data_IF_445540047131
#
_entry.id   IF_445540047131
#
_cell.length_a   1.000
_cell.length_b   1.000
_cell.length_c   1.000
_cell.angle_alpha   90.00
_cell.angle_beta   90.00
_cell.angle_gamma   90.00
#
_symmetry.space_group_name_H-M   'P 1'
#
loop_
_entity.id
_entity.type
_entity.pdbx_description
1 polymer ?
#
# COMPACT_ATOMS: atom_id res chain seq x y z
N UNK A 1 46.97 38.75 -6.94
CA UNK A 1 46.59 37.39 -6.15
C UNK A 1 45.26 37.43 -5.49
N UNK A 2 44.12 37.24 -6.13
CA UNK A 2 42.41 37.18 -5.95
C UNK A 2 42.25 35.98 -4.80
N UNK A 3 42.41 35.78 -3.70
CA UNK A 3 42.38 34.86 -2.76
C UNK A 3 40.64 34.81 -2.60
N UNK A 4 41.31 32.65 -2.59
CA UNK A 4 39.67 32.16 -3.24
C UNK A 4 38.59 32.44 -2.00
N UNK A 5 37.79 33.19 -3.24
CA UNK A 5 36.04 33.70 -2.59
C UNK A 5 35.13 32.31 -1.63
N UNK A 6 36.07 31.24 -1.94
CA UNK A 6 35.49 30.40 -1.27
C UNK A 6 34.99 30.16 0.45
N UNK A 7 36.47 30.48 0.80
CA UNK A 7 36.43 30.43 2.42
C UNK A 7 35.74 30.89 3.45
N UNK A 8 35.51 32.57 2.61
CA UNK A 8 34.42 33.42 3.24
C UNK A 8 32.60 32.76 3.75
N UNK A 9 32.70 31.85 2.44
CA UNK A 9 31.45 31.58 2.42
C UNK A 9 30.97 30.14 3.25
N UNK A 10 32.09 29.19 3.26
CA UNK A 10 31.95 28.32 3.95
C UNK A 10 31.22 27.91 5.45
N UNK A 11 31.32 28.91 6.34
CA UNK A 11 30.49 29.21 7.61
C UNK A 11 29.11 28.88 7.42
N UNK A 12 28.69 29.84 5.93
CA UNK A 12 27.54 29.78 5.41
C UNK A 12 26.80 28.39 4.87
N UNK A 13 27.71 27.91 4.25
CA UNK A 13 27.59 26.47 3.24
C UNK A 13 27.46 25.96 4.44
N UNK A 14 28.25 25.53 5.66
CA UNK A 14 27.70 24.79 6.57
C UNK A 14 26.61 24.42 7.49
N UNK A 15 26.44 26.20 7.60
CA UNK A 15 25.07 26.36 8.24
C UNK A 15 23.51 25.29 7.05
N UNK A 16 23.65 25.78 5.59
CA UNK A 16 23.28 25.43 5.14
C UNK A 16 23.16 23.77 4.94
N UNK A 17 23.93 23.20 4.86
CA UNK A 17 24.47 21.82 5.10
C UNK A 17 23.55 21.38 6.02
N UNK A 18 24.13 21.45 7.21
CA UNK A 18 23.26 21.31 8.76
C UNK A 18 21.78 21.30 8.46
N UNK A 19 21.69 22.64 8.27
CA UNK A 19 19.68 22.67 8.38
C UNK A 19 19.36 21.35 7.49
N UNK A 20 19.89 21.18 6.25
CA UNK A 20 19.38 19.96 4.97
C UNK A 20 19.63 19.22 5.64
N UNK A 21 20.47 18.61 6.52
CA UNK A 21 20.48 17.40 7.43
C UNK A 21 19.45 16.98 8.20
N UNK A 22 19.32 18.39 9.11
CA UNK A 22 18.00 18.23 10.21
C UNK A 22 17.07 17.66 9.55
N UNK A 23 16.92 18.63 8.46
CA UNK A 23 15.44 18.41 7.69
C UNK A 23 15.21 17.06 7.33
N UNK A 24 16.48 16.17 6.66
CA UNK A 24 16.06 14.68 6.45
C UNK A 24 16.00 13.98 7.39
N UNK A 25 16.61 14.11 8.78
CA UNK A 25 16.55 13.38 9.56
C UNK A 25 15.62 13.18 9.97
N UNK A 26 14.43 14.74 10.42
CA UNK A 26 13.51 15.03 10.91
C UNK A 26 12.17 14.48 10.22
N UNK A 27 12.32 14.85 8.64
CA UNK A 27 11.62 13.81 8.06
C UNK A 27 11.49 12.19 8.02
N UNK A 28 12.94 11.92 8.09
CA UNK A 28 13.04 10.54 7.90
C UNK A 28 12.78 9.51 9.38
N UNK A 29 12.48 10.60 10.38
CA UNK A 29 12.56 10.13 11.88
C UNK A 29 10.60 10.40 12.05
N UNK A 30 10.32 11.14 11.07
CA UNK A 30 8.51 11.13 10.89
C UNK A 30 8.09 9.62 10.15
N UNK A 31 8.97 9.03 9.19
CA UNK A 31 8.64 8.18 8.16
C UNK A 31 9.22 6.94 8.79
N UNK A 32 10.02 6.80 10.01
CA UNK A 32 10.09 5.67 10.80
C UNK A 32 9.40 5.39 11.88
N UNK A 33 9.09 6.61 12.34
CA UNK A 33 7.52 6.63 13.88
C UNK A 33 6.22 5.80 13.16
N UNK A 34 5.95 5.82 11.78
CA UNK A 34 5.02 5.46 11.11
C UNK A 34 4.04 6.58 11.15
N UNK A 35 4.08 7.59 11.93
CA UNK A 35 3.37 8.50 11.97
C UNK A 35 3.34 9.68 10.92
N UNK A 36 2.46 9.08 9.75
CA UNK A 36 1.57 10.04 8.53
C UNK A 36 1.18 11.10 9.47
N UNK A 37 0.90 12.17 8.95
CA UNK A 37 0.29 13.08 9.60
C UNK A 37 -1.29 12.89 9.12
N UNK A 38 -2.20 12.79 10.39
CA UNK A 38 -3.59 12.15 10.33
C UNK A 38 -3.98 13.21 9.50
N UNK A 39 -3.80 14.05 8.85
CA UNK A 39 -4.47 15.11 7.65
C UNK A 39 -4.16 14.48 6.49
N UNK A 40 -3.09 13.51 5.80
CA UNK A 40 -2.75 13.38 4.68
C UNK A 40 -3.21 11.32 4.44
N UNK A 41 -3.32 11.09 5.73
CA UNK A 41 -3.58 9.47 5.41
C UNK A 41 -5.62 9.04 5.10
N UNK A 42 -5.41 8.12 4.59
CA UNK A 42 -7.15 8.24 3.87
C UNK A 42 -7.78 7.29 4.89
N UNK A 43 -9.16 7.94 5.14
CA UNK A 43 -9.83 7.67 6.49
C UNK A 43 -11.07 6.02 6.04
N UNK A 44 -9.86 4.49 6.22
CA UNK A 44 -10.96 3.79 6.04
C UNK A 44 -12.21 2.92 6.80
N UNK A 45 -12.10 3.84 8.00
CA UNK A 45 -13.77 4.04 8.80
C UNK A 45 -14.66 4.89 7.55
N UNK A 46 -14.66 5.41 6.62
CA UNK A 46 -15.57 6.34 5.66
C UNK A 46 -15.67 4.96 4.58
N UNK A 47 -17.10 4.89 3.78
CA UNK A 47 -17.66 3.36 3.07
C UNK A 47 -17.23 4.21 2.13
N UNK A 48 -17.01 5.54 1.77
CA UNK A 48 -16.69 6.32 0.33
C UNK A 48 -14.99 5.83 -0.38
N UNK A 49 -13.69 5.54 0.70
CA UNK A 49 -12.83 5.37 0.69
C UNK A 49 -12.61 3.69 0.53
N UNK A 50 -13.64 3.09 -0.11
CA UNK A 50 -14.34 1.83 -0.78
C UNK A 50 -14.66 1.41 -2.06
N UNK A 51 -14.16 0.83 -3.02
CA UNK A 51 -14.93 0.26 -4.24
C UNK A 51 -15.80 -0.41 -3.28
N UNK A 52 -15.54 -1.68 -2.83
CA UNK A 52 -16.36 -2.76 -1.94
C UNK A 52 -16.25 -2.30 -0.69
N UNK A 53 -16.88 -2.35 0.43
CA UNK A 53 -17.49 -2.86 1.51
C UNK A 53 -18.36 -3.94 2.44
N UNK A 54 -17.57 -4.78 2.15
CA UNK A 54 -18.67 -6.09 2.63
C UNK A 54 -19.82 -5.66 3.68
N UNK A 55 -21.15 -6.38 3.29
CA UNK A 55 -22.02 -5.80 4.23
C UNK A 55 -22.74 -7.18 4.53
N UNK A 56 -22.57 -8.59 4.24
CA UNK A 56 -23.66 -9.57 4.32
C UNK A 56 -22.83 -10.48 5.83
N UNK A 57 -23.92 -10.20 6.43
CA UNK A 57 -23.08 -11.14 7.91
C UNK A 57 -22.97 -12.61 8.18
N UNK A 58 -23.78 -13.46 7.02
CA UNK A 58 -24.01 -14.84 6.44
C UNK A 58 -22.91 -15.26 5.95
N UNK A 59 -22.13 -14.06 5.43
CA UNK A 59 -20.57 -14.73 4.14
C UNK A 59 -19.77 -15.48 4.65
N UNK A 60 -19.58 -16.64 4.41
CA UNK A 60 -19.04 -17.43 5.02
C UNK A 60 -17.29 -17.07 4.82
N UNK A 61 -16.88 -16.64 3.99
CA UNK A 61 -15.84 -15.90 3.95
C UNK A 61 -15.11 -14.57 2.99
N UNK A 62 -14.65 -13.91 3.65
CA UNK A 62 -14.34 -12.59 3.04
C UNK A 62 -12.59 -12.64 1.98
N UNK A 63 -12.82 -11.48 0.88
CA UNK A 63 -11.73 -11.53 0.41
C UNK A 63 -11.45 -10.32 0.68
N UNK A 64 -10.21 -9.63 0.51
CA UNK A 64 -9.27 -8.72 0.76
C UNK A 64 -8.73 -8.59 -0.54
N UNK A 65 -9.35 -7.42 -1.31
CA UNK A 65 -8.47 -7.43 -2.40
C UNK A 65 -7.98 -6.02 -2.56
N UNK A 66 -6.48 -5.90 -3.50
CA UNK A 66 -5.45 -4.71 -3.49
C UNK A 66 -5.59 -4.87 -5.02
N UNK A 67 -6.57 -3.97 -5.79
CA UNK A 67 -6.10 -3.81 -7.58
C UNK A 67 -5.16 -3.57 -8.34
N UNK A 68 -4.85 -3.09 -9.74
CA UNK A 68 -3.47 -3.25 -10.09
C UNK A 68 -3.53 -1.62 -10.07
N UNK A 69 -2.53 -1.05 -10.73
CA UNK A 69 -2.34 0.62 -11.50
C UNK A 69 -3.63 0.66 -12.56
N UNK A 70 -4.44 2.17 -12.59
CA UNK A 70 -5.18 2.26 -13.49
C UNK A 70 -4.70 3.29 -14.20
N UNK A 71 -4.72 3.28 -15.62
CA UNK A 71 -4.38 4.10 -16.26
C UNK A 71 -5.47 5.79 -16.33
N UNK A 72 -4.54 6.81 -15.93
CA UNK A 72 -5.58 7.60 -15.85
C UNK A 72 -4.84 9.12 -16.66
N UNK A 73 -5.32 9.70 -17.62
CA UNK A 73 -4.88 10.29 -18.50
C UNK A 73 -4.50 11.67 -18.52
N UNK A 74 -5.20 12.05 -16.99
CA UNK A 74 -5.43 13.65 -16.68
C UNK A 74 -4.46 13.71 -15.61
N UNK A 75 -3.36 13.02 -15.28
CA UNK A 75 -2.39 13.19 -14.44
C UNK A 75 -1.32 13.90 -14.72
N UNK A 76 -0.91 14.95 -14.15
CA UNK A 76 0.10 15.74 -14.69
C UNK A 76 1.53 14.82 -13.88
N UNK A 77 2.29 15.08 -14.65
CA UNK A 77 4.00 14.01 -14.39
C UNK A 77 4.70 14.63 -13.44
N UNK A 78 4.08 15.80 -12.64
CA UNK A 78 4.84 15.86 -11.63
C UNK A 78 4.22 14.92 -10.26
N UNK A 79 3.09 14.63 -10.32
CA UNK A 79 2.13 14.19 -9.35
C UNK A 79 2.83 12.60 -9.54
N UNK A 80 3.29 12.17 -8.07
CA UNK A 80 3.72 10.54 -7.78
C UNK A 80 2.86 9.43 -7.83
N UNK A 81 1.38 9.83 -7.39
CA UNK A 81 1.02 9.32 -6.47
C UNK A 81 -0.27 9.84 -7.30
N UNK A 82 -2.15 8.78 -7.30
CA UNK A 82 -2.90 9.03 -7.71
C UNK A 82 -3.77 9.40 -6.67
N UNK A 83 -4.23 10.51 -6.57
CA UNK A 83 -4.95 11.21 -5.40
C UNK A 83 -6.55 10.24 -5.81
N UNK A 84 -6.89 9.32 -4.78
CA UNK A 84 -7.71 8.67 -4.61
C UNK A 84 -9.35 9.47 -4.44
N UNK A 85 -9.69 10.84 -4.26
CA UNK A 85 -10.55 11.15 -4.34
C UNK A 85 -11.40 11.76 -5.51
N UNK A 86 -10.67 11.56 -6.39
CA UNK A 86 -10.81 11.77 -7.91
C UNK A 86 -11.64 10.71 -8.16
N UNK A 87 -12.79 11.46 -9.01
CA UNK A 87 -14.53 10.49 -9.57
C UNK A 87 -13.32 9.62 -10.66
N UNK A 88 -12.65 10.31 -11.25
CA UNK A 88 -12.21 9.41 -12.73
C UNK A 88 -11.36 8.04 -12.16
N UNK A 89 -10.97 7.81 -11.24
CA UNK A 89 -10.35 6.79 -10.32
C UNK A 89 -11.36 5.97 -9.80
N UNK A 90 -11.90 6.38 -9.49
CA UNK A 90 -13.32 5.54 -9.13
C UNK A 90 -14.14 4.74 -10.44
N UNK A 91 -14.15 5.17 -11.54
CA UNK A 91 -14.81 4.72 -12.13
C UNK A 91 -13.91 3.82 -13.03
N UNK A 92 -12.17 3.78 -13.42
CA UNK A 92 -11.15 3.25 -13.90
C UNK A 92 -11.24 1.73 -13.25
N UNK A 93 -11.23 2.14 -12.18
CA UNK A 93 -10.99 0.78 -10.42
C UNK A 93 -12.27 0.12 -10.79
N UNK A 94 -13.57 0.61 -11.29
CA UNK A 94 -14.65 -0.14 -11.37
C UNK A 94 -14.42 -0.56 -12.68
N UNK A 95 -14.10 -0.25 -13.94
CA UNK A 95 -14.23 -0.93 -15.60
C UNK A 95 -12.97 -2.08 -15.22
N UNK A 96 -11.95 -1.55 -14.51
CA UNK A 96 -10.98 -3.18 -14.43
C UNK A 96 -11.20 -4.26 -13.64
N UNK A 97 -11.94 -3.76 -12.53
CA UNK A 97 -12.56 -4.66 -11.59
C UNK A 97 -14.17 -5.26 -12.14
N UNK A 98 -14.51 -5.05 -13.04
CA UNK A 98 -16.21 -5.87 -13.67
C UNK A 98 -15.67 -7.24 -13.46
N UNK A 99 -14.79 -7.98 -14.37
CA UNK A 99 -14.26 -9.16 -14.45
C UNK A 99 -13.80 -9.86 -13.35
N UNK A 100 -13.19 -9.09 -12.55
CA UNK A 100 -12.57 -9.20 -11.26
C UNK A 100 -13.65 -10.19 -10.14
N UNK A 101 -14.32 -8.95 -9.86
CA UNK A 101 -15.63 -8.76 -8.82
C UNK A 101 -16.89 -9.60 -9.69
N UNK A 102 -17.05 -9.86 -10.64
CA UNK A 102 -17.96 -11.09 -11.40
C UNK A 102 -17.57 -12.48 -11.16
N UNK A 103 -16.16 -12.59 -10.76
CA UNK A 103 -15.87 -13.81 -11.05
C UNK A 103 -15.08 -14.53 -9.60
N UNK A 104 -15.88 -13.69 -8.63
CA UNK A 104 -16.01 -14.09 -7.20
C UNK A 104 -17.44 -15.10 -7.50
N UNK A 105 -17.83 -16.13 -6.43
CA UNK A 105 -18.77 -16.96 -6.01
C UNK A 105 -19.71 -16.53 -5.58
N UNK A 106 -20.91 -16.21 -5.52
CA UNK A 106 -22.05 -15.56 -4.83
C UNK A 106 -22.16 -16.38 -3.08
N UNK A 107 -21.87 -15.16 -2.63
CA UNK A 107 -21.82 -16.10 -0.50
C UNK A 107 -20.30 -15.32 -0.54
N UNK A 108 -19.41 -14.43 -0.58
CA UNK A 108 -18.20 -13.68 -0.09
C UNK A 108 -18.81 -12.21 -0.09
N UNK A 109 -18.14 -11.75 1.32
CA UNK A 109 -17.98 -10.44 1.36
C UNK A 109 -16.36 -9.76 0.63
N UNK A 110 -16.65 -9.05 -0.36
CA UNK A 110 -15.68 -8.10 -0.90
C UNK A 110 -14.95 -6.82 -0.33
N UNK A 111 -13.24 -6.49 0.18
CA UNK A 111 -13.08 -5.27 0.76
C UNK A 111 -12.49 -5.17 -0.07
N UNK A 112 -12.38 -4.26 -1.05
CA UNK A 112 -11.34 -3.44 -2.20
C UNK A 112 -11.39 -2.13 -1.26
N UNK A 113 -10.15 -1.63 -0.75
CA UNK A 113 -10.26 -0.07 -0.46
C UNK A 113 -9.28 0.54 -1.65
N UNK A 114 -10.26 2.09 -2.35
CA UNK A 114 -9.25 2.52 -2.67
C UNK A 114 -7.84 2.96 -1.72
N UNK A 115 -6.88 2.57 -2.82
CA UNK A 115 -5.57 3.25 -2.20
C UNK A 115 -4.54 4.00 -3.18
N UNK A 116 -3.57 4.83 -2.64
CA UNK A 116 -3.01 6.08 -3.85
C UNK A 116 -2.26 4.58 -4.38
N UNK A 117 -2.12 4.95 -5.83
CA UNK A 117 -1.66 4.04 -6.81
C UNK A 117 -0.05 4.83 -7.30
N UNK A 118 1.18 4.07 -7.73
CA UNK A 118 2.51 4.72 -8.02
C UNK A 118 2.13 4.98 -9.46
N UNK A 119 2.27 6.45 -9.52
CA UNK A 119 1.73 6.68 -11.20
C UNK A 119 2.71 6.37 -12.10
N UNK A 120 2.35 6.03 -13.34
CA UNK A 120 3.62 5.73 -14.18
C UNK A 120 4.79 6.77 -14.70
N UNK A 121 4.32 7.74 -14.30
CA UNK A 121 5.47 8.97 -14.34
C UNK A 121 6.50 8.75 -13.17
N UNK A 122 6.01 8.47 -11.95
CA UNK A 122 7.16 8.01 -10.88
C UNK A 122 7.52 6.99 -11.26
N UNK A 123 6.72 5.53 -11.84
CA UNK A 123 8.03 4.44 -12.13
C UNK A 123 8.73 4.22 -12.93
N UNK A 124 8.78 5.54 -14.13
CA UNK A 124 9.40 5.68 -15.02
C UNK A 124 10.74 6.82 -14.67
N UNK A 125 10.50 7.27 -13.42
CA UNK A 125 11.36 8.56 -13.40
C UNK A 125 12.71 7.96 -13.29
N UNK A 126 13.71 8.95 -13.69
CA UNK A 126 15.31 8.48 -13.91
C UNK A 126 15.94 8.76 -12.45
N UNK A 127 15.24 9.16 -11.13
CA UNK A 127 15.75 9.18 -9.75
C UNK A 127 14.98 7.92 -9.39
N UNK A 128 15.38 6.67 -8.66
CA UNK A 128 14.52 5.85 -7.64
C UNK A 128 13.64 6.39 -6.66
N UNK A 129 14.61 6.99 -5.97
CA UNK A 129 14.32 7.76 -5.32
C UNK A 129 12.70 8.09 -5.03
N UNK A 130 12.25 8.81 -6.07
CA UNK A 130 10.77 9.24 -6.41
C UNK A 130 9.77 8.18 -6.50
N UNK A 131 10.44 7.24 -7.39
CA UNK A 131 9.34 5.56 -7.07
C UNK A 131 9.41 4.99 -5.87
N UNK A 132 10.65 4.83 -5.32
CA UNK A 132 10.33 4.57 -3.68
C UNK A 132 9.75 5.15 -2.69
N UNK A 133 9.69 6.49 -2.64
CA UNK A 133 9.32 7.69 -2.21
C UNK A 133 7.31 7.30 -2.23
N UNK A 134 7.37 7.34 -3.84
CA UNK A 134 5.54 6.80 -3.89
C UNK A 134 5.15 5.73 -3.81
N UNK A 135 5.89 4.60 -3.85
CA UNK A 135 5.59 3.05 -3.41
C UNK A 135 5.24 2.73 -1.85
N UNK A 136 6.19 3.78 -0.98
CA UNK A 136 6.11 4.33 0.58
C UNK A 136 4.94 4.67 0.94
N UNK A 137 4.25 5.71 0.41
CA UNK A 137 2.87 6.04 0.42
C UNK A 137 1.60 5.00 0.10
N UNK A 138 1.76 4.85 -1.45
CA UNK A 138 1.06 3.57 -1.68
C UNK A 138 0.70 2.96 -0.97
N UNK A 139 2.01 1.88 -0.03
CA UNK A 139 1.70 0.64 0.97
C UNK A 139 1.28 1.18 2.06
N UNK A 140 1.64 2.15 2.81
CA UNK A 140 1.37 2.34 3.62
C UNK A 140 -0.29 2.93 3.91
N UNK A 141 -1.18 3.23 2.93
CA UNK A 141 -2.21 3.11 2.45
C UNK A 141 -3.18 1.99 2.39
N UNK A 142 -2.33 0.91 2.11
CA UNK A 142 -2.62 -0.75 1.53
C UNK A 142 -2.82 -0.93 3.16
N UNK A 143 -1.83 -0.91 3.62
CA UNK A 143 -1.43 -1.59 5.39
C UNK A 143 -2.89 -0.96 6.21
N UNK A 144 -2.51 0.27 5.94
CA UNK A 144 -4.07 1.43 6.90
C UNK A 144 -5.39 0.59 6.44
N UNK A 145 -5.64 0.40 5.59
CA UNK A 145 -7.07 -0.55 4.80
C UNK A 145 -6.88 -1.85 5.45
N UNK A 146 -5.75 -2.57 5.41
CA UNK A 146 -6.12 -4.36 5.53
C UNK A 146 -6.01 -4.14 6.86
N UNK A 147 -5.47 -2.76 7.68
CA UNK A 147 -5.41 -3.10 9.48
C UNK A 147 -6.50 -2.76 9.91
N UNK A 148 -7.52 -1.79 9.14
CA UNK A 148 -9.12 -2.04 9.76
C UNK A 148 -9.77 -2.77 9.04
N UNK A 149 -9.50 -3.44 8.08
CA UNK A 149 -10.48 -5.01 7.57
C UNK A 149 -10.58 -5.69 8.74
N UNK A 150 -8.89 -5.94 9.40
CA UNK A 150 -8.85 -6.85 10.42
C UNK A 150 -9.30 -6.78 11.28
N UNK A 151 -9.47 -5.68 12.20
CA UNK A 151 -9.82 -5.11 13.31
C UNK A 151 -11.25 -4.34 13.51
N UNK A 152 -12.05 -4.45 12.29
CA UNK A 152 -12.89 -3.67 12.83
C UNK A 152 -13.98 -4.64 11.75
N UNK A 153 -13.50 -5.13 10.51
CA UNK A 153 -14.62 -5.80 9.63
C UNK A 153 -14.46 -7.57 9.72
N UNK A 154 -13.73 -7.88 9.80
CA UNK A 154 -13.27 -9.21 9.82
C UNK A 154 -14.22 -10.19 10.58
N UNK A 155 -14.07 -9.52 11.82
CA UNK A 155 -14.80 -10.37 12.89
C UNK A 155 -14.10 -12.04 13.30
N UNK A 156 -13.28 -12.40 12.83
CA UNK A 156 -12.64 -13.38 13.10
C UNK A 156 -13.30 -14.73 11.57
N UNK A 157 -13.49 -14.19 10.65
CA UNK A 157 -14.17 -14.65 9.35
C UNK A 157 -12.32 -15.16 8.38
N UNK A 158 -13.24 -16.57 8.35
CA UNK A 158 -11.76 -16.61 6.92
C UNK A 158 -11.87 -16.24 6.12
N UNK A 159 -10.36 -15.34 5.44
CA UNK A 159 -10.48 -14.73 4.37
C UNK A 159 -9.06 -14.75 3.93
N UNK A 160 -9.64 -14.78 2.73
CA UNK A 160 -8.34 -14.42 1.47
C UNK A 160 -7.78 -13.48 1.26
N UNK A 161 -6.65 -13.51 0.39
CA UNK A 161 -5.76 -12.01 0.18
C UNK A 161 -5.42 -12.52 -1.45
N UNK A 162 -5.94 -11.23 -2.41
CA UNK A 162 -5.54 -11.64 -3.69
C UNK A 162 -5.54 -9.69 -4.20
N UNK A 163 -4.70 -9.87 -5.15
CA UNK A 163 -4.16 -8.77 -5.53
C UNK A 163 -3.59 -8.89 -7.37
N UNK A 164 -3.40 -7.91 -7.76
CA UNK A 164 -2.73 -7.90 -8.97
C UNK A 164 -1.97 -6.70 -9.16
N UNK A 165 -0.79 -6.74 -9.99
CA UNK A 165 0.00 -6.08 -10.07
C UNK A 165 0.43 -5.52 -9.15
N UNK A 166 0.44 -3.97 -9.14
CA UNK A 166 1.40 -3.67 -8.16
C UNK A 166 0.32 -3.66 -6.50
N UNK A 167 -1.05 -3.91 -6.54
CA UNK A 167 -1.85 -4.60 -5.28
C UNK A 167 -1.34 -6.16 -5.31
N UNK A 168 -1.13 -6.94 -5.90
CA UNK A 168 0.08 -8.47 -5.54
C UNK A 168 0.99 -8.05 -4.97
N UNK A 169 2.34 -7.00 -5.26
CA UNK A 169 3.37 -6.58 -4.64
C UNK A 169 2.92 -6.18 -3.06
N UNK A 170 2.09 -5.58 -3.10
CA UNK A 170 1.96 -5.05 -1.55
C UNK A 170 1.53 -6.14 -0.68
N UNK A 171 0.39 -7.08 -1.17
CA UNK A 171 -0.17 -8.03 -0.25
C UNK A 171 1.61 -9.09 0.10
N UNK A 172 1.94 -9.62 -1.01
CA UNK A 172 3.63 -9.86 -0.52
C UNK A 172 4.21 -9.84 0.41
N UNK A 173 4.19 -8.16 -0.17
CA UNK A 173 5.01 -7.30 1.21
C UNK A 173 4.52 -7.40 2.60
N UNK A 174 3.22 -6.69 2.88
CA UNK A 174 2.31 -7.52 3.61
C UNK A 174 2.67 -8.63 4.87
N UNK A 175 2.67 -9.61 3.70
CA UNK A 175 2.87 -11.29 4.02
C UNK A 175 3.63 -10.66 5.04
N UNK A 176 4.88 -10.77 4.40
CA UNK A 176 6.47 -10.53 4.88
C UNK A 176 7.10 -9.94 5.41
N UNK A 177 6.44 -8.64 5.64
CA UNK A 177 6.43 -7.14 7.29
C UNK A 177 5.70 -8.25 7.89
N UNK A 178 4.22 -8.37 8.29
CA UNK A 178 3.50 -8.35 9.07
C UNK A 178 3.30 -9.75 9.49
N UNK A 179 2.96 -10.53 9.00
CA UNK A 179 2.37 -12.18 9.03
C UNK A 179 3.75 -12.91 9.86
N UNK A 180 4.68 -12.76 10.07
CA UNK A 180 5.46 -13.71 10.31
C UNK A 180 5.40 -13.23 12.36
N UNK A 181 5.08 -11.53 12.39
CA UNK A 181 4.90 -11.16 13.75
C UNK A 181 3.28 -11.54 14.11
N UNK A 182 2.47 -11.41 13.87
CA UNK A 182 1.32 -11.89 13.78
C UNK A 182 0.39 -13.04 13.36
N UNK A 183 0.51 -14.15 13.99
CA UNK A 183 0.11 -15.67 14.04
C UNK A 183 -1.76 -15.67 13.90
N UNK A 184 -1.71 -14.52 14.40
CA UNK A 184 -3.70 -14.23 14.28
C UNK A 184 -3.85 -14.25 12.91
N UNK A 185 -3.38 -13.51 12.22
CA UNK A 185 -3.67 -13.26 10.58
C UNK A 185 -3.61 -14.37 9.92
N UNK A 186 -2.44 -15.58 10.38
CA UNK A 186 -2.11 -17.01 9.40
C UNK A 186 -3.54 -17.81 9.57
N UNK A 187 -3.98 -17.88 11.36
CA UNK A 187 -4.97 -18.39 11.52
C UNK A 187 -6.31 -18.75 11.05
N UNK A 188 -6.72 -17.43 10.21
CA UNK A 188 -7.75 -17.90 9.27
C UNK A 188 -7.56 -17.77 8.02
N UNK A 189 -6.53 -17.32 7.35
CA UNK A 189 -5.95 -16.86 6.10
C UNK A 189 -6.51 -18.38 5.16
N UNK A 190 -7.16 -18.49 4.48
CA UNK A 190 -7.61 -19.55 3.49
C UNK A 190 -6.96 -19.52 1.88
N UNK A 191 -6.41 -19.00 2.03
CA UNK A 191 -5.30 -18.83 0.36
C UNK A 191 -5.20 -16.79 0.03
N UNK A 192 -3.47 -16.76 -0.64
CA UNK A 192 -3.15 -15.86 -0.96
C UNK A 192 -2.78 -16.22 -3.04
N UNK A 193 -4.05 -14.93 -3.18
CA UNK A 193 -3.40 -15.13 -4.89
C UNK A 193 -3.29 -13.75 -5.65
N UNK A 194 -2.23 -14.39 -6.00
CA UNK A 194 -0.99 -12.89 -6.54
C UNK A 194 -1.37 -13.24 -7.95
N UNK A 195 -1.48 -12.22 -8.68
CA UNK A 195 -1.68 -12.16 -10.17
C UNK A 195 -2.68 -13.13 -10.69
N UNK A 196 -3.65 -14.05 -10.25
CA UNK A 196 -4.59 -15.00 -10.46
C UNK A 196 -3.62 -16.14 -9.96
N UNK A 197 -2.95 -16.33 -9.40
CA UNK A 197 -2.21 -17.63 -9.08
C UNK A 197 -2.63 -17.73 -7.92
N UNK A 198 -2.82 -19.33 -7.06
CA UNK A 198 -2.88 -19.06 -5.94
C UNK A 198 -1.49 -19.80 -5.27
N UNK A 199 -1.23 -19.10 -4.47
CA UNK A 199 0.37 -19.75 -3.85
C UNK A 199 0.39 -20.50 -3.07
N UNK A 200 1.27 -21.12 -2.95
CA UNK A 200 1.42 -22.15 -2.65
C UNK A 200 1.98 -21.85 -1.03
N UNK A 201 1.68 -23.40 0.10
CA UNK A 201 2.42 -22.92 1.62
C UNK A 201 3.81 -22.51 1.93
N UNK A 202 4.48 -23.22 0.89
CA UNK A 202 5.90 -23.40 0.67
C UNK A 202 6.30 -21.90 -0.13
N UNK A 203 5.60 -21.17 -1.30
CA UNK A 203 5.96 -19.53 -1.71
C UNK A 203 5.34 -19.11 -0.54
N UNK A 204 4.20 -18.75 0.96
CA UNK A 204 3.88 -18.21 1.52
C UNK A 204 5.14 -18.17 2.72
N UNK A 205 5.62 -19.28 2.86
CA UNK A 205 6.74 -19.50 4.20
C UNK A 205 7.89 -19.05 3.26
N UNK A 206 8.12 -18.89 2.36
CA UNK A 206 9.48 -17.94 1.74
C UNK A 206 9.23 -17.02 1.70
N UNK A 207 8.19 -16.20 1.56
CA UNK A 207 7.77 -14.15 1.80
C UNK A 207 7.82 -14.05 2.99
N UNK A 208 7.55 -15.64 4.54
CA UNK A 208 7.62 -14.64 5.74
C UNK A 208 9.09 -14.74 5.90
N UNK A 209 9.91 -15.25 5.34
CA UNK A 209 11.21 -15.51 5.54
C UNK A 209 12.09 -16.41 6.86
N UNK A 210 12.65 -15.40 7.14
CA UNK A 210 12.79 -16.49 8.63
C UNK A 210 11.99 -16.36 10.35
N UNK A 211 11.03 -15.50 9.50
CA UNK A 211 9.62 -15.16 11.22
C UNK A 211 9.18 -16.41 10.63
N UNK A 212 9.77 -17.50 11.79
CA UNK A 212 8.64 -18.82 12.02
C UNK A 212 7.60 -18.70 12.50
N UNK A 213 6.63 -19.14 11.55
CA UNK A 213 5.23 -19.33 11.87
C UNK A 213 5.00 -21.04 11.70
N UNK A 214 4.64 -21.83 12.53
CA UNK A 214 3.84 -22.90 11.74
C UNK A 214 2.57 -22.82 11.11
N UNK A 215 2.83 -22.93 10.13
CA UNK A 215 2.06 -23.06 8.87
C UNK A 215 1.58 -24.63 9.13
N UNK A 216 0.29 -24.61 9.79
CA UNK A 216 -0.43 -25.54 10.33
C UNK A 216 -1.31 -26.47 9.35
#
# INVERSE_FOLDING_TARGET
MKGNDLEQWMPMIWLFVGIIILVVIGVGAIYMAGDVPETIAIKYADPANWHSLGSDPEAELDVFYLYDDVNVSDISPYETNVDVSLYEIHNRVSDELTATVDAYPSGMNNYIPYYRQVTQYAQEADLPIIEDAARMIAYADAKAAFHYYMNVRNEGRPYILAGSGQGAEYIAEMISEWFGTRPAYLKNLQGVYLDGKLQSNDTITELLGDKTILVL
#
